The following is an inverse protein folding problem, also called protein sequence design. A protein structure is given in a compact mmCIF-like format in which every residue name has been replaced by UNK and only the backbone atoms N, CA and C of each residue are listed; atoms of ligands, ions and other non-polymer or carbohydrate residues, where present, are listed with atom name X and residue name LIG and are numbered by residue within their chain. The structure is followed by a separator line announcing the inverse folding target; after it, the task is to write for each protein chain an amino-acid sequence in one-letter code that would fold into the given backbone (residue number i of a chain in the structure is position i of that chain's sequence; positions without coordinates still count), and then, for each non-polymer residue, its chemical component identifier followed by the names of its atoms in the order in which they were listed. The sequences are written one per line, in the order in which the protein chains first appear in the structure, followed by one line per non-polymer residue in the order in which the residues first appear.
data_IF_024455466673
#
_entry.id   IF_024455466673
#
_cell.length_a   1.000
_cell.length_b   1.000
_cell.length_c   1.000
_cell.angle_alpha   90.00
_cell.angle_beta   90.00
_cell.angle_gamma   90.00
#
_symmetry.space_group_name_H-M   'P 1'
#
loop_
_entity.id
_entity.type
_entity.pdbx_description
1 polymer ?
#
# COMPACT_ATOMS: atom_id res chain seq x y z
N UNK A 1 -30.22 -4.21 -10.76
CA UNK A 1 -29.92 -5.08 -9.78
C UNK A 1 -29.68 -6.61 -10.49
N UNK A 2 -28.66 -7.43 -10.43
CA UNK A 2 -28.99 -8.73 -11.31
C UNK A 2 -30.00 -9.55 -10.48
N UNK A 3 -30.97 -10.12 -11.58
CA UNK A 3 -32.67 -10.15 -11.13
C UNK A 3 -32.37 -11.63 -9.82
N UNK A 4 -31.34 -12.58 -10.11
CA UNK A 4 -31.19 -13.79 -8.85
C UNK A 4 -30.58 -13.07 -7.83
N UNK A 5 -29.71 -12.39 -8.04
CA UNK A 5 -29.48 -11.12 -6.40
C UNK A 5 -30.38 -10.73 -5.75
N UNK A 6 -31.69 -9.90 -6.21
CA UNK A 6 -32.85 -9.53 -5.52
C UNK A 6 -34.03 -10.54 -5.02
N UNK A 7 -33.54 -11.63 -5.79
CA UNK A 7 -34.56 -12.77 -5.28
C UNK A 7 -34.22 -13.15 -3.94
N UNK A 8 -33.24 -13.20 -3.69
CA UNK A 8 -32.42 -14.29 -2.37
C UNK A 8 -32.74 -12.57 -0.99
N UNK A 9 -33.08 -11.43 -1.40
CA UNK A 9 -33.56 -10.18 -0.47
C UNK A 9 -34.64 -10.55 -0.11
N UNK A 10 -34.34 -10.45 1.42
CA UNK A 10 -35.60 -10.52 2.06
C UNK A 10 -35.98 -9.04 2.45
N UNK A 11 -36.80 -8.63 1.62
CA UNK A 11 -37.83 -7.67 1.80
C UNK A 11 -38.69 -7.08 2.85
N UNK A 12 -39.08 -8.30 3.54
CA UNK A 12 -40.11 -8.26 4.56
C UNK A 12 -39.30 -7.30 5.50
N UNK A 13 -38.13 -7.59 6.03
CA UNK A 13 -37.43 -6.83 7.15
C UNK A 13 -37.26 -5.96 6.86
N UNK A 14 -37.69 -5.26 5.75
CA UNK A 14 -37.64 -3.26 5.64
C UNK A 14 -36.10 -2.96 5.90
N UNK A 15 -35.12 -3.46 5.47
CA UNK A 15 -33.89 -3.31 5.31
C UNK A 15 -33.09 -3.33 4.45
N UNK A 16 -33.20 -2.28 3.41
CA UNK A 16 -32.56 -1.31 2.92
C UNK A 16 -32.64 0.32 3.91
N UNK A 17 -31.57 -0.09 4.42
CA UNK A 17 -31.13 1.27 5.43
C UNK A 17 -30.52 2.36 4.86
N UNK A 18 -30.80 3.26 4.27
CA UNK A 18 -30.72 4.17 3.08
C UNK A 18 -30.26 5.40 4.01
N UNK A 19 -28.67 5.32 4.61
CA UNK A 19 -28.04 6.56 4.95
C UNK A 19 -26.99 6.81 3.89
N UNK A 20 -26.84 8.08 3.73
CA UNK A 20 -26.14 9.10 2.62
C UNK A 20 -24.73 7.81 2.56
N UNK A 21 -24.72 7.05 3.80
CA UNK A 21 -22.81 6.26 3.98
C UNK A 21 -22.94 5.13 4.03
N UNK A 22 -24.52 4.40 4.54
CA UNK A 22 -24.71 3.08 4.95
C UNK A 22 -25.64 2.46 3.67
N UNK A 23 -25.41 1.20 3.68
CA UNK A 23 -26.33 0.59 2.78
C UNK A 23 -26.52 -1.04 3.46
N UNK A 24 -27.53 -2.02 3.99
CA UNK A 24 -27.18 -2.92 4.45
C UNK A 24 -28.34 -3.57 3.99
N UNK A 25 -27.98 -5.16 3.16
CA UNK A 25 -28.72 -5.88 2.84
C UNK A 25 -28.90 -7.31 3.49
N UNK A 26 -30.39 -7.83 3.85
CA UNK A 26 -30.20 -9.14 4.51
C UNK A 26 -30.88 -10.04 3.62
N UNK A 27 -30.60 -11.13 3.63
CA UNK A 27 -30.69 -12.39 2.72
C UNK A 27 -31.91 -13.63 3.43
N UNK A 28 -32.70 -13.95 2.38
CA UNK A 28 -33.97 -14.94 3.36
C UNK A 28 -32.69 -15.80 4.59
N UNK A 29 -31.74 -16.34 4.16
CA UNK A 29 -31.01 -17.27 4.88
C UNK A 29 -30.62 -16.64 6.56
N UNK A 30 -31.28 -15.07 6.48
CA UNK A 30 -30.42 -14.11 7.51
C UNK A 30 -28.76 -13.81 7.45
N UNK A 31 -28.46 -14.07 6.62
CA UNK A 31 -26.59 -13.66 6.25
C UNK A 31 -26.98 -11.91 5.59
N UNK A 32 -25.97 -11.38 5.61
CA UNK A 32 -26.24 -9.86 5.28
C UNK A 32 -24.87 -9.38 4.71
N UNK A 33 -25.13 -8.24 3.92
CA UNK A 33 -24.36 -7.40 3.32
C UNK A 33 -24.11 -6.17 3.93
N UNK A 34 -23.39 -5.37 4.17
CA UNK A 34 -23.18 -4.20 4.53
C UNK A 34 -22.18 -3.17 4.11
N UNK A 35 -22.01 -2.35 4.08
CA UNK A 35 -20.87 -1.24 3.66
C UNK A 35 -20.51 -0.45 4.92
N UNK A 36 -18.87 -0.55 5.33
CA UNK A 36 -18.17 -0.03 6.51
C UNK A 36 -17.41 1.06 6.03
N UNK A 37 -17.64 2.43 6.58
CA UNK A 37 -16.52 3.16 6.37
C UNK A 37 -15.45 2.95 7.05
N UNK A 38 -14.02 2.98 6.03
CA UNK A 38 -13.14 2.85 6.81
C UNK A 38 -12.25 3.77 7.80
N UNK A 39 -13.01 3.58 8.96
CA UNK A 39 -12.64 5.22 10.05
C UNK A 39 -12.54 4.68 11.28
N UNK A 40 -12.43 4.91 12.42
CA UNK A 40 -12.11 4.80 13.55
C UNK A 40 -13.57 4.54 14.33
N UNK A 41 -14.65 5.25 13.51
CA UNK A 41 -15.53 5.18 14.08
C UNK A 41 -16.19 3.84 13.87
N UNK A 42 -15.51 2.75 13.07
CA UNK A 42 -16.20 1.74 12.23
C UNK A 42 -15.54 0.07 13.49
N UNK A 43 -14.93 0.96 14.76
CA UNK A 43 -14.17 -0.16 15.55
C UNK A 43 -15.41 -0.69 16.24
N UNK A 44 -14.93 -1.84 16.62
CA UNK A 44 -16.16 -2.69 17.09
C UNK A 44 -16.80 -3.50 16.73
N UNK A 45 -17.36 -2.90 15.48
CA UNK A 45 -18.09 -3.54 14.22
C UNK A 45 -17.53 -5.69 13.91
N UNK A 46 -18.46 -6.17 13.34
CA UNK A 46 -18.13 -7.54 13.64
C UNK A 46 -18.73 -8.26 12.57
N UNK A 47 -17.49 -8.75 11.64
CA UNK A 47 -17.89 -9.40 10.32
C UNK A 47 -17.09 -10.32 10.19
N UNK A 48 -17.41 -11.74 8.72
CA UNK A 48 -16.90 -12.70 8.68
C UNK A 48 -15.80 -12.92 7.77
N UNK A 49 -15.99 -11.94 6.94
CA UNK A 49 -15.39 -11.67 5.53
C UNK A 49 -15.92 -10.15 5.26
N UNK A 50 -14.59 -9.81 4.26
CA UNK A 50 -14.89 -8.33 3.53
C UNK A 50 -14.21 -7.99 2.23
N UNK A 51 -14.52 -7.17 1.58
CA UNK A 51 -13.99 -6.18 0.42
C UNK A 51 -13.30 -5.11 0.81
N UNK A 52 -12.09 -4.97 0.42
CA UNK A 52 -11.70 -3.88 0.78
C UNK A 52 -11.88 -2.75 -0.87
N UNK A 53 -12.19 -2.23 -0.92
CA UNK A 53 -12.36 -1.57 -2.21
C UNK A 53 -11.21 -0.16 -2.48
N UNK A 54 -10.80 0.23 -3.64
CA UNK A 54 -9.93 1.04 -3.48
C UNK A 54 -9.05 1.01 -2.58
N UNK A 55 -8.31 -0.02 -2.09
CA UNK A 55 -7.20 -0.24 -1.00
C UNK A 55 -6.00 0.48 -0.92
N UNK A 56 -5.47 1.01 -2.10
CA UNK A 56 -4.86 2.11 -2.30
C UNK A 56 -4.95 3.60 -1.40
N UNK A 57 -6.12 3.78 -1.44
CA UNK A 57 -6.64 4.92 -0.72
C UNK A 57 -7.21 5.18 0.66
N UNK A 58 -6.82 3.71 1.41
CA UNK A 58 -7.05 3.25 2.70
C UNK A 58 -6.17 3.55 3.67
N UNK A 59 -6.28 4.16 4.72
CA UNK A 59 -4.86 4.66 5.52
C UNK A 59 -4.58 2.94 6.05
N UNK A 60 -3.24 2.75 6.31
CA UNK A 60 -2.82 1.71 6.85
C UNK A 60 -2.97 1.59 8.15
N UNK A 61 -3.04 2.34 8.72
CA UNK A 61 -3.22 2.50 10.37
C UNK A 61 -4.86 2.09 10.64
N UNK A 62 -5.74 2.70 10.40
CA UNK A 62 -6.88 2.47 10.17
C UNK A 62 -7.17 0.97 9.40
N UNK A 63 -6.59 0.60 8.05
CA UNK A 63 -6.76 -0.97 7.54
C UNK A 63 -6.80 -1.53 8.79
N UNK A 64 -5.36 -1.65 9.30
CA UNK A 64 -4.80 -2.80 10.26
C UNK A 64 -5.21 -2.29 11.41
N UNK A 65 -5.78 -1.22 12.55
CA UNK A 65 -6.04 -1.26 13.63
C UNK A 65 -7.55 -1.71 13.63
N UNK A 66 -8.87 -1.27 12.44
CA UNK A 66 -10.14 -1.04 13.01
C UNK A 66 -10.46 -2.01 11.81
N UNK A 67 -10.51 -1.96 10.47
CA UNK A 67 -11.31 -2.95 9.84
C UNK A 67 -10.63 -4.62 9.50
N UNK A 68 -9.20 -4.69 9.58
CA UNK A 68 -9.42 -6.23 9.73
C UNK A 68 -9.42 -6.80 10.95
N UNK A 69 -9.31 -6.36 11.92
CA UNK A 69 -10.03 -6.66 13.59
C UNK A 69 -11.67 -6.91 13.20
N UNK A 70 -12.23 -6.07 12.51
CA UNK A 70 -13.70 -6.57 12.27
C UNK A 70 -13.90 -7.61 11.61
N UNK A 71 -13.51 -8.62 10.62
CA UNK A 71 -13.19 -9.61 9.93
C UNK A 71 -12.75 -10.93 10.85
N UNK A 72 -12.68 -10.90 12.02
CA UNK A 72 -12.29 -11.79 12.39
C UNK A 72 -13.56 -12.54 13.39
N UNK A 73 -14.61 -12.71 13.37
CA UNK A 73 -15.77 -13.86 13.41
C UNK A 73 -15.85 -14.49 12.41
N UNK A 74 -16.11 -16.18 13.79
CA UNK A 74 -16.86 -17.35 12.48
C UNK A 74 -17.95 -17.08 12.29
N UNK A 75 -19.16 -17.59 11.36
CA UNK A 75 -19.72 -17.43 11.32
C UNK A 75 -20.68 -18.68 12.13
N UNK A 76 -21.83 -18.40 12.40
CA UNK A 76 -22.51 -19.17 13.44
C UNK A 76 -24.03 -20.14 12.26
N UNK A 77 -24.36 -21.48 12.70
CA UNK A 77 -25.40 -21.90 12.35
C UNK A 77 -26.18 -21.69 12.90
N UNK A 78 -27.63 -21.68 12.29
CA UNK A 78 -29.01 -21.57 13.03
C UNK A 78 -28.78 -22.10 14.50
N UNK A 79 -28.00 -23.27 15.16
CA UNK A 79 -28.13 -23.83 15.88
C UNK A 79 -27.41 -22.89 17.55
N UNK A 80 -26.65 -22.25 16.44
CA UNK A 80 -25.74 -21.36 17.23
C UNK A 80 -23.97 -22.06 17.72
N UNK A 81 -24.16 -22.76 17.00
CA UNK A 81 -22.70 -24.07 16.66
C UNK A 81 -22.03 -23.16 15.45
N UNK A 82 -20.50 -23.09 16.06
CA UNK A 82 -19.67 -22.54 14.60
C UNK A 82 -18.73 -24.25 13.86
N UNK A 83 -19.39 -23.97 12.63
CA UNK A 83 -18.87 -25.47 12.16
C UNK A 83 -16.84 -25.24 11.86
N UNK A 84 -16.57 -26.52 12.24
CA UNK A 84 -15.57 -26.30 12.44
C UNK A 84 -14.20 -25.63 11.43
N UNK A 85 -15.14 -26.03 9.68
CA UNK A 85 -14.22 -25.36 8.61
C UNK A 85 -14.20 -24.30 8.12
N UNK A 86 -15.27 -23.45 9.17
CA UNK A 86 -15.59 -21.82 9.24
C UNK A 86 -14.02 -21.01 10.11
N UNK A 87 -13.49 -21.55 10.94
CA UNK A 87 -11.83 -21.20 11.35
C UNK A 87 -11.25 -20.59 9.88
N UNK A 88 -11.74 -21.57 8.83
CA UNK A 88 -10.65 -21.01 7.64
C UNK A 88 -11.12 -20.40 6.60
N UNK A 89 -12.41 -19.49 6.95
CA UNK A 89 -12.79 -18.83 5.75
C UNK A 89 -12.90 -17.28 6.41
N UNK A 90 -11.94 -17.24 7.00
CA UNK A 90 -12.03 -15.40 7.19
C UNK A 90 -11.33 -14.82 5.85
N UNK A 91 -12.25 -14.78 4.95
CA UNK A 91 -11.64 -13.74 3.89
C UNK A 91 -11.57 -12.63 3.58
N UNK A 92 -9.98 -11.93 3.31
CA UNK A 92 -9.82 -10.92 2.83
C UNK A 92 -9.85 -10.41 1.52
N UNK A 93 -10.53 -9.40 0.49
CA UNK A 93 -10.30 -9.62 -0.84
C UNK A 93 -10.14 -7.78 -1.15
N UNK A 94 -9.14 -7.54 -1.45
CA UNK A 94 -8.60 -6.84 -1.82
C UNK A 94 -8.71 -6.33 -3.13
N UNK A 95 -9.37 -4.90 -3.49
CA UNK A 95 -9.77 -4.42 -4.73
C UNK A 95 -8.90 -2.99 -4.69
N UNK A 96 -8.21 -2.74 -6.16
CA UNK A 96 -7.40 -1.58 -5.98
C UNK A 96 -6.94 -1.33 -7.49
N UNK A 97 -6.54 -0.26 -8.40
CA UNK A 97 -5.66 -0.07 -9.56
C UNK A 97 -3.91 -0.05 -8.40
N UNK A 98 -3.23 0.01 -9.22
CA UNK A 98 -1.53 0.22 -9.23
C UNK A 98 -1.64 1.91 -8.66
N UNK A 99 -1.07 1.76 -7.47
CA UNK A 99 -0.39 3.13 -6.48
C UNK A 99 0.76 3.18 -6.98
N UNK A 100 1.56 3.97 -5.71
CA UNK A 100 2.49 4.29 -5.17
C UNK A 100 3.23 3.02 -4.25
N UNK A 101 4.79 3.06 -4.35
CA UNK A 101 5.47 1.30 -3.66
C UNK A 101 5.61 2.01 -2.08
N UNK A 102 5.72 3.62 -1.74
CA UNK A 102 5.32 4.07 -0.41
C UNK A 102 3.93 3.95 0.00
N UNK A 103 2.97 2.94 -0.29
CA UNK A 103 1.50 3.13 0.71
C UNK A 103 1.09 2.19 0.95
N UNK A 104 0.37 1.71 2.07
CA UNK A 104 0.52 0.60 2.52
C UNK A 104 0.16 -0.77 1.92
N UNK A 105 -0.75 -0.32 0.23
CA UNK A 105 -1.72 -1.07 -0.52
C UNK A 105 -0.50 -2.30 -1.11
N UNK A 106 0.53 -1.15 -1.56
CA UNK A 106 2.02 -2.03 -2.05
C UNK A 106 2.24 -2.94 -1.31
N UNK A 107 3.05 -2.59 0.49
CA UNK A 107 3.14 -3.33 1.55
C UNK A 107 2.42 -4.87 0.97
N UNK A 108 0.74 -4.85 1.52
CA UNK A 108 0.06 -5.60 1.36
C UNK A 108 0.22 -6.65 0.37
N UNK A 109 0.15 -5.91 -0.97
CA UNK A 109 1.03 -6.64 -2.28
C UNK A 109 2.00 -7.32 -2.19
N UNK A 110 3.01 -6.81 -1.55
CA UNK A 110 4.14 -7.60 -1.68
C UNK A 110 4.24 -8.60 -0.16
N UNK A 111 3.66 -8.89 0.89
CA UNK A 111 3.28 -9.76 1.66
C UNK A 111 1.85 -10.78 0.93
N UNK A 112 1.13 -10.31 0.45
CA UNK A 112 0.13 -11.44 -0.11
C UNK A 112 1.29 -12.21 -1.62
N UNK A 113 1.90 -11.60 -1.96
CA UNK A 113 2.83 -12.32 -2.83
C UNK A 113 3.93 -13.38 -1.99
N UNK A 114 4.44 -12.60 -1.65
CA UNK A 114 5.23 -13.78 -0.26
C UNK A 114 4.38 -15.15 0.06
N UNK A 115 3.02 -14.64 0.44
CA UNK A 115 1.83 -15.63 1.12
C UNK A 115 1.79 -16.76 -0.12
N UNK A 116 1.69 -16.07 -1.38
CA UNK A 116 0.87 -16.88 -2.38
C UNK A 116 2.14 -18.05 -3.14
N UNK A 117 3.59 -17.57 -2.59
CA UNK A 117 4.62 -18.47 -3.13
C UNK A 117 4.97 -19.55 -1.83
N UNK A 118 4.36 -19.16 -0.46
CA UNK A 118 5.09 -19.94 0.42
C UNK A 118 3.67 -21.25 1.08
N UNK A 119 2.85 -20.29 0.61
CA UNK A 119 1.59 -21.10 0.84
C UNK A 119 0.44 -21.05 0.36
N UNK A 120 0.12 -21.08 -1.01
CA UNK A 120 -0.73 -20.82 -2.24
C UNK A 120 -2.27 -20.98 -1.92
N UNK A 121 -2.88 -21.46 -0.75
CA UNK A 121 -3.95 -22.38 -0.74
C UNK A 121 -4.63 -21.11 0.36
N UNK A 122 -3.64 -19.77 0.95
CA UNK A 122 -4.25 -18.74 1.80
C UNK A 122 -3.94 -18.09 1.03
N UNK A 123 -3.36 -17.18 -0.14
CA UNK A 123 -3.47 -16.00 -0.59
C UNK A 123 -3.66 -16.34 -2.31
N UNK A 124 -4.22 -15.78 -2.81
CA UNK A 124 -3.87 -15.77 -4.17
C UNK A 124 -4.46 -13.86 -4.19
N UNK A 125 -3.08 -13.59 -5.89
CA UNK A 125 -3.24 -12.37 -6.22
C UNK A 125 -3.74 -12.67 -8.12
N UNK A 126 -4.37 -11.61 -8.21
CA UNK A 126 -4.45 -11.66 -9.64
C UNK A 126 -4.38 -9.69 -10.01
N UNK A 127 -4.20 -10.08 -11.29
CA UNK A 127 -3.68 -8.48 -11.58
C UNK A 127 -3.84 -8.95 -13.43
N UNK A 128 -3.91 -7.56 -13.67
CA UNK A 128 -4.07 -7.58 -15.33
C UNK A 128 -4.32 -5.83 -16.25
N UNK A 129 -3.59 -5.91 -17.04
CA UNK A 129 -4.03 -4.39 -18.07
C UNK A 129 -5.58 -4.35 -18.19
N UNK A 130 -5.64 -3.17 -18.72
CA UNK A 130 -6.75 -2.98 -19.95
C UNK A 130 -7.07 -3.60 -21.29
N UNK A 131 -5.87 -4.59 -21.49
CA UNK A 131 -6.01 -5.98 -22.46
C UNK A 131 -7.19 -7.01 -22.17
N UNK A 132 -7.03 -6.87 -21.27
CA UNK A 132 -8.40 -7.92 -20.56
C UNK A 132 -9.55 -7.19 -21.00
N UNK A 133 -9.87 -6.39 -20.59
CA UNK A 133 -11.64 -6.46 -20.35
C UNK A 133 -11.73 -5.88 -22.33
N UNK A 134 -10.80 -5.23 -22.89
CA UNK A 134 -10.95 -4.55 -24.16
C UNK A 134 -10.97 -6.18 -25.23
N UNK A 135 -10.06 -7.68 -24.32
CA UNK A 135 -10.31 -8.96 -25.21
C UNK A 135 -11.87 -9.27 -25.11
N UNK A 136 -11.98 -8.99 -23.93
CA UNK A 136 -13.46 -9.38 -23.65
C UNK A 136 -14.47 -9.15 -24.03
N UNK A 137 -14.24 -7.73 -24.87
CA UNK A 137 -15.58 -6.48 -24.96
C UNK A 137 -15.75 -6.04 -23.77
N UNK A 138 -15.61 -5.48 -22.91
CA UNK A 138 -16.12 -4.37 -21.94
C UNK A 138 -15.48 -3.44 -21.78
N UNK A 139 -14.22 -2.85 -22.90
CA UNK A 139 -13.56 -1.92 -22.68
C UNK A 139 -13.58 -1.23 -24.15
N UNK A 140 -13.99 -0.35 -24.84
CA UNK A 140 -13.58 -0.27 -26.06
C UNK A 140 -12.49 0.22 -26.11
N UNK A 141 -11.39 -0.46 -27.25
CA UNK A 141 -10.17 -0.60 -27.44
C UNK A 141 -9.79 1.32 -28.30
N UNK A 142 -11.28 1.66 -28.65
CA UNK A 142 -10.89 3.09 -29.41
C UNK A 142 -11.04 4.44 -28.23
N UNK A 143 -11.63 4.12 -26.82
CA UNK A 143 -11.28 4.71 -25.87
C UNK A 143 -10.02 5.24 -25.48
N UNK A 144 -9.71 4.27 -25.51
CA UNK A 144 -7.59 4.46 -24.69
C UNK A 144 -7.36 5.07 -26.00
N UNK A 145 -6.98 4.45 -27.19
CA UNK A 145 -6.55 5.69 -28.45
C UNK A 145 -6.91 7.34 -27.92
N UNK A 146 -8.43 7.55 -27.50
CA UNK A 146 -9.20 9.09 -27.34
C UNK A 146 -8.37 10.06 -26.38
N UNK A 147 -8.37 9.07 -25.10
CA UNK A 147 -7.47 9.01 -24.10
C UNK A 147 -6.19 9.33 -24.26
N UNK A 148 -5.07 9.10 -25.03
CA UNK A 148 -4.12 9.36 -25.17
C UNK A 148 -3.69 10.26 -25.74
N UNK A 149 -4.98 10.70 -26.94
CA UNK A 149 -4.32 12.31 -27.97
C UNK A 149 -5.07 13.66 -26.52
N UNK A 150 -5.72 13.15 -25.85
CA UNK A 150 -5.74 13.92 -24.99
C UNK A 150 -4.49 15.12 -24.49
N UNK A 151 -5.41 16.30 -24.58
CA UNK A 151 -3.83 17.31 -23.97
C UNK A 151 -3.68 17.20 -22.79
N UNK A 152 -4.54 16.51 -21.62
CA UNK A 152 -4.47 16.29 -20.30
C UNK A 152 -3.71 14.89 -19.84
N UNK A 153 -3.37 14.14 -21.20
CA UNK A 153 -3.09 12.33 -20.66
C UNK A 153 -1.61 13.18 -19.93
N UNK A 154 -1.90 11.99 -19.13
CA UNK A 154 -0.75 11.83 -17.96
C UNK A 154 -0.44 10.61 -18.16
N UNK A 155 0.83 10.19 -18.52
CA UNK A 155 1.71 8.77 -18.76
C UNK A 155 2.00 8.05 -17.09
N UNK A 156 1.89 8.89 -16.56
CA UNK A 156 2.12 7.97 -15.20
C UNK A 156 0.87 7.75 -14.75
N UNK A 157 -0.03 8.43 -14.18
CA UNK A 157 -1.42 7.84 -14.16
C UNK A 157 -1.54 6.82 -14.91
N UNK A 158 -1.72 7.20 -16.18
CA UNK A 158 -1.59 5.81 -17.05
C UNK A 158 -1.48 4.41 -16.83
N UNK A 159 0.13 4.28 -16.44
CA UNK A 159 0.93 3.50 -15.98
C UNK A 159 0.17 2.55 -14.85
N UNK A 160 -0.19 3.28 -13.93
CA UNK A 160 -0.80 3.08 -12.83
C UNK A 160 -2.37 2.25 -12.94
N UNK A 161 -3.03 3.44 -13.82
CA UNK A 161 -4.84 3.00 -13.58
C UNK A 161 -4.79 1.50 -15.08
N UNK A 162 -4.16 2.00 -15.92
CA UNK A 162 -4.33 1.29 -17.00
C UNK A 162 -3.56 -0.52 -17.38
N UNK A 163 -2.23 -0.07 -17.05
CA UNK A 163 -1.20 -0.93 -16.97
C UNK A 163 -0.71 -1.81 -15.57
N UNK A 164 -1.40 -1.57 -14.51
CA UNK A 164 -1.43 -2.16 -13.17
C UNK A 164 0.68 -1.83 -12.69
N UNK A 165 1.13 -1.02 -12.93
CA UNK A 165 2.24 -0.85 -12.65
C UNK A 165 2.16 0.16 -11.50
N UNK A 166 3.11 -0.47 -10.18
CA UNK A 166 3.35 0.58 -9.17
C UNK A 166 4.53 1.43 -9.59
N UNK A 167 4.36 2.75 -9.30
CA UNK A 167 5.15 3.78 -8.81
C UNK A 167 5.91 3.52 -8.17
N UNK A 168 7.46 3.63 -8.03
CA UNK A 168 8.41 4.33 -7.54
C UNK A 168 8.38 6.15 -6.63
N UNK A 169 8.19 6.60 -7.67
CA UNK A 169 7.68 8.45 -7.44
C UNK A 169 6.42 9.04 -7.30
N UNK A 170 5.91 9.19 -6.20
CA UNK A 170 5.03 10.45 -5.78
C UNK A 170 5.38 11.26 -7.16
N UNK A 171 3.92 12.31 -7.63
CA UNK A 171 3.58 12.67 -8.61
C UNK A 171 4.64 14.09 -8.94
N UNK A 172 4.39 14.34 -7.01
CA UNK A 172 5.41 16.10 -6.16
C UNK A 172 6.57 14.93 -5.57
N UNK A 173 7.27 14.08 -6.41
CA UNK A 173 8.63 13.76 -5.05
C UNK A 173 9.83 15.00 -5.93
N UNK A 174 10.31 15.37 -4.97
CA UNK A 174 11.18 16.27 -4.83
C UNK A 174 12.40 15.74 -5.79
N UNK A 175 12.93 14.52 -5.17
CA UNK A 175 13.65 13.27 -6.01
C UNK A 175 13.18 12.36 -6.34
N UNK A 176 13.18 12.02 -7.35
CA UNK A 176 13.25 11.16 -8.45
C UNK A 176 14.03 9.61 -8.24
N UNK A 177 12.87 8.72 -7.56
CA UNK A 177 13.75 7.36 -7.32
C UNK A 177 14.41 6.44 -8.08
N UNK A 178 14.38 6.66 -9.48
CA UNK A 178 15.53 6.66 -10.33
C UNK A 178 16.63 7.12 -9.91
N UNK A 179 16.97 8.40 -10.01
CA UNK A 179 17.74 8.69 -9.78
C UNK A 179 18.69 8.45 -8.33
N UNK A 180 17.84 7.48 -7.50
CA UNK A 180 18.31 7.52 -6.31
C UNK A 180 19.34 5.79 -6.34
N UNK A 181 18.34 5.17 -7.45
CA UNK A 181 18.81 3.68 -7.64
C UNK A 181 20.17 3.54 -8.69
N UNK A 182 19.77 4.62 -9.38
CA UNK A 182 21.06 4.90 -9.83
C UNK A 182 22.40 5.47 -9.56
N UNK A 183 22.17 6.19 -8.21
CA UNK A 183 23.49 6.45 -7.59
C UNK A 183 23.65 5.69 -6.41
N UNK A 184 22.85 4.61 -5.98
CA UNK A 184 23.19 3.74 -4.70
C UNK A 184 24.23 2.70 -5.69
N UNK A 185 25.54 3.31 -5.69
CA UNK A 185 26.93 2.83 -6.10
C UNK A 185 27.67 1.88 -5.11
N UNK A 186 27.05 2.44 -3.74
CA UNK A 186 28.06 1.85 -2.59
C UNK A 186 27.26 0.82 -2.11
N UNK A 187 28.09 -0.53 -1.67
CA UNK A 187 27.31 -2.08 -1.34
C UNK A 187 27.27 -2.30 0.26
N UNK A 188 28.67 -1.38 0.54
CA UNK A 188 29.07 -0.96 2.35
C UNK A 188 28.69 0.12 2.91
N UNK A 189 28.58 0.66 3.84
CA UNK A 189 29.29 1.78 4.73
C UNK A 189 30.77 1.78 5.18
N UNK A 190 31.50 2.98 4.48
CA UNK A 190 32.70 3.35 5.22
C UNK A 190 32.47 3.29 6.62
N UNK A 191 33.02 2.62 7.23
CA UNK A 191 33.53 2.21 8.93
C UNK A 191 34.51 3.31 9.14
N UNK A 192 35.96 3.28 8.62
CA UNK A 192 36.98 3.59 8.49
C UNK A 192 37.52 4.40 7.50
N UNK A 193 38.80 5.67 7.88
CA UNK A 193 39.17 6.61 7.11
C UNK A 193 39.87 5.98 5.87
N UNK A 194 39.97 5.80 4.72
CA UNK A 194 39.90 5.27 2.98
C UNK A 194 40.53 6.35 2.96
N UNK A 195 41.20 7.75 3.06
CA UNK A 195 42.07 8.79 2.74
C UNK A 195 43.28 8.23 2.63
N UNK A 196 43.79 7.23 2.71
CA UNK A 196 45.59 7.26 2.56
C UNK A 196 45.95 6.87 1.15
N UNK A 197 45.13 6.60 -0.03
CA UNK A 197 45.93 6.54 -1.03
C UNK A 197 45.18 7.88 -1.91
N UNK A 198 44.45 8.54 -1.49
CA UNK A 198 44.19 9.81 -2.02
C UNK A 198 44.77 11.49 -1.38
N UNK A 199 45.88 11.86 -1.44
CA UNK A 199 45.74 13.33 -0.46
C UNK A 199 44.86 14.06 -0.60
N UNK A 200 44.04 14.09 -1.44
CA UNK A 200 42.69 15.03 -1.48
C UNK A 200 41.32 14.94 -0.88
N UNK A 201 41.39 13.51 -0.61
CA UNK A 201 39.95 12.91 -0.41
C UNK A 201 39.54 13.95 1.58
N UNK A 202 38.76 14.65 1.69
CA UNK A 202 37.91 14.96 2.93
C UNK A 202 36.61 14.38 3.31
N UNK A 203 36.33 14.17 4.63
CA UNK A 203 34.87 14.19 5.00
C UNK A 203 33.90 15.28 5.54
N UNK A 204 32.62 14.76 5.25
CA UNK A 204 31.47 15.87 5.45
C UNK A 204 31.10 15.35 6.64
N UNK A 205 30.34 16.19 7.87
CA UNK A 205 29.36 15.71 8.72
C UNK A 205 28.16 16.16 8.58
N UNK A 206 27.20 15.95 8.15
CA UNK A 206 25.77 16.81 8.38
C UNK A 206 24.80 16.13 9.50
N UNK A 207 25.01 17.25 10.22
CA UNK A 207 23.49 16.71 11.26
C UNK A 207 22.50 17.24 11.78
N UNK A 208 21.39 16.33 11.56
CA UNK A 208 20.15 16.48 12.14
C UNK A 208 20.00 16.55 13.56
N UNK A 209 19.79 17.74 14.19
CA UNK A 209 19.39 16.95 15.73
C UNK A 209 18.10 17.27 15.92
N UNK A 210 17.27 15.96 16.44
CA UNK A 210 15.74 16.06 17.31
C UNK A 210 15.65 16.58 18.30
N UNK A 211 14.96 17.45 18.55
CA UNK A 211 14.59 18.56 19.64
C UNK A 211 13.66 18.12 20.93
N UNK A 212 13.68 17.01 20.56
CA UNK A 212 12.05 16.51 21.41
C UNK A 212 12.59 14.46 21.55
N UNK A 213 12.37 14.15 22.65
CA UNK A 213 12.56 12.61 23.38
C UNK A 213 11.11 11.80 22.60
N UNK A 214 10.39 12.36 21.94
CA UNK A 214 8.78 12.20 21.55
C UNK A 214 8.83 12.40 19.66
N UNK A 215 9.57 12.93 19.33
CA UNK A 215 9.69 12.94 18.02
C UNK A 215 10.89 11.96 16.88
N UNK A 216 11.23 12.52 16.05
CA UNK A 216 12.28 11.85 15.45
C UNK A 216 13.44 12.20 15.69
N UNK A 217 14.07 10.81 15.75
CA UNK A 217 15.63 10.55 15.82
C UNK A 217 16.33 11.31 15.22
N UNK A 218 17.53 11.85 15.96
CA UNK A 218 18.57 12.71 15.29
C UNK A 218 19.18 11.65 14.18
N UNK A 219 19.85 12.33 12.96
CA UNK A 219 20.66 11.89 12.38
C UNK A 219 21.78 12.37 12.06
N UNK A 220 22.88 11.76 11.68
CA UNK A 220 24.11 11.74 11.12
C UNK A 220 24.54 11.14 10.22
N UNK A 221 24.68 11.93 8.88
CA UNK A 221 25.25 11.76 7.53
C UNK A 221 26.95 11.98 7.42
N UNK A 222 27.37 11.18 7.13
CA UNK A 222 28.94 11.37 6.45
C UNK A 222 28.89 11.20 4.96
N UNK A 223 29.77 12.47 4.58
CA UNK A 223 29.55 12.19 2.99
C UNK A 223 31.18 12.29 2.83
N UNK A 224 31.98 11.64 1.99
CA UNK A 224 33.10 11.63 1.35
C UNK A 224 33.03 12.38 0.35
N UNK A 225 34.37 13.68 0.33
CA UNK A 225 34.16 14.01 -0.89
C UNK A 225 35.57 14.02 -1.73
N UNK A 226 35.25 13.77 -2.98
CA UNK A 226 36.59 13.53 -3.78
C UNK A 226 36.69 14.66 -4.60
N UNK A 227 37.95 15.99 -4.48
CA UNK A 227 37.80 17.11 -5.30
C UNK A 227 38.36 16.54 -6.62
N UNK A 228 37.72 17.34 -7.88
CA UNK A 228 38.26 16.99 -9.32
C UNK A 228 39.04 18.26 -9.57
N UNK A 229 40.25 17.78 -10.18
CA UNK A 229 40.96 19.19 -10.80
C UNK A 229 40.38 20.03 -11.50
N UNK A 230 39.33 19.68 -12.22
CA UNK A 230 38.68 20.92 -13.63
C UNK A 230 37.22 20.33 -13.87
N UNK A 231 36.31 19.51 -12.81
CA UNK A 231 35.19 19.18 -12.74
C UNK A 231 34.64 19.36 -11.03
N UNK A 232 33.50 19.35 -10.92
CA UNK A 232 32.68 19.45 -9.73
C UNK A 232 33.46 18.55 -8.99
N UNK A 233 33.24 18.27 -7.56
CA UNK A 233 33.45 17.70 -7.12
C UNK A 233 32.83 16.25 -6.53
N UNK A 234 33.34 14.56 -6.63
CA UNK A 234 32.73 13.45 -6.13
C UNK A 234 32.19 13.66 -4.68
N UNK A 235 30.75 13.69 -4.53
CA UNK A 235 30.41 13.64 -3.33
C UNK A 235 29.63 12.62 -3.17
N UNK A 236 30.01 11.48 -1.94
CA UNK A 236 29.42 10.39 -1.91
C UNK A 236 28.97 10.41 -0.88
N UNK A 237 27.49 9.47 -0.25
CA UNK A 237 27.03 9.48 1.11
C UNK A 237 27.12 8.07 1.45
N UNK A 238 28.70 8.19 2.27
CA UNK A 238 29.14 6.85 2.63
C UNK A 238 29.02 6.00 3.88
N UNK A 239 27.72 7.27 4.93
CA UNK A 239 27.48 6.21 6.17
C UNK A 239 26.84 7.27 6.55
N UNK A 240 25.70 6.67 7.37
CA UNK A 240 24.28 7.21 8.16
C UNK A 240 24.54 6.64 9.50
N UNK A 241 24.16 7.64 10.45
CA UNK A 241 23.88 6.91 11.94
C UNK A 241 22.67 7.48 12.43
N UNK A 242 22.03 6.62 13.03
CA UNK A 242 20.42 7.09 13.50
C UNK A 242 20.56 6.66 14.84
N UNK A 243 20.78 8.05 15.92
CA UNK A 243 20.81 8.56 17.03
C UNK A 243 19.52 8.33 17.90
N UNK A 244 19.07 7.36 18.19
CA UNK A 244 17.85 6.94 19.38
C UNK A 244 17.78 8.72 20.26
N UNK A 245 16.41 8.93 20.54
CA UNK A 245 16.54 10.00 21.60
C UNK A 245 17.10 9.77 23.11
N UNK A 246 17.08 8.82 23.57
CA UNK A 246 17.43 8.29 24.99
C UNK A 246 18.86 8.30 25.28
N UNK A 247 19.82 8.32 24.46
CA UNK A 247 21.18 8.29 24.77
C UNK A 247 21.03 9.86 24.79
N UNK A 248 20.90 10.82 24.82
CA UNK A 248 21.08 12.19 25.38
C UNK A 248 20.68 12.36 26.78
N UNK A 249 20.39 11.93 27.58
CA UNK A 249 19.87 12.08 28.99
C UNK A 249 21.08 11.62 29.78
N UNK A 250 22.51 11.97 29.67
CA UNK A 250 23.61 12.04 30.39
C UNK A 250 24.29 13.06 30.77
#
# INVERSE_FOLDING_TARGET
MIPAFEREIDWSRGQTMEGKDYCKYIFKNGSYFDNIAARETSRGKRRHCGVIEECVGVDGNVLNEVIIPTMNISRMCMDGSVHPEEQLNKAQLYITTAGYKNTFAYEKLIQLLIWQIIKPERAMIMGGTYKIPVLVKLLDKDFIKILKMDGTFNDAAFEREYLSKWSGTVEDAFFNSEAFDRNRVLKQPEYEYSGRSSKSSYYILAVDVARSTKGCDSIVCVFKVIPQPQAAAIKSLVNIYNIEADHFES
#
